data_IF_120270879308
#
_entry.id   IF_120270879308
#
_cell.length_a   1.000
_cell.length_b   1.000
_cell.length_c   1.000
_cell.angle_alpha   90.00
_cell.angle_beta   90.00
_cell.angle_gamma   90.00
#
_symmetry.space_group_name_H-M   'P 1'
#
loop_
_entity.id
_entity.type
_entity.pdbx_description
1 polymer ?
#
# COMPACT_ATOMS: atom_id res chain seq x y z
N UNK A 1 -6.67 -6.30 23.27
CA UNK A 1 -6.25 -7.53 22.00
C UNK A 1 -6.48 -7.42 20.59
N UNK A 2 -7.51 -7.36 20.13
CA UNK A 2 -7.50 -7.21 18.28
C UNK A 2 -6.73 -6.26 17.73
N UNK A 3 -5.85 -5.08 18.01
CA UNK A 3 -5.37 -3.97 18.01
C UNK A 3 -3.90 -4.66 17.79
N UNK A 4 -3.55 -4.90 18.91
CA UNK A 4 -2.16 -6.13 19.16
C UNK A 4 -1.87 -7.26 18.03
N UNK A 5 -3.12 -8.04 18.49
CA UNK A 5 -3.26 -9.04 17.14
C UNK A 5 -2.97 -8.65 15.80
N UNK A 6 -3.41 -7.42 15.35
CA UNK A 6 -3.43 -7.11 14.19
C UNK A 6 -1.81 -6.29 13.53
N UNK A 7 -1.94 -6.22 14.46
CA UNK A 7 0.15 -4.91 14.44
C UNK A 7 1.21 -5.57 14.43
N UNK A 8 0.56 -6.38 15.24
CA UNK A 8 2.61 -7.29 16.16
C UNK A 8 3.31 -7.97 15.35
N UNK A 9 3.26 -8.04 14.14
CA UNK A 9 4.07 -8.75 13.03
C UNK A 9 4.12 -7.70 11.40
N UNK A 10 3.73 -6.71 11.55
CA UNK A 10 3.50 -5.88 10.45
C UNK A 10 5.11 -5.23 10.15
N UNK A 11 5.38 -4.88 9.37
CA UNK A 11 6.79 -4.17 9.18
C UNK A 11 6.69 -2.54 9.47
N UNK A 12 5.34 -1.78 9.91
CA UNK A 12 4.65 -0.63 10.01
C UNK A 12 5.44 0.67 9.08
N UNK A 13 5.88 0.22 7.84
CA UNK A 13 6.40 0.97 6.83
C UNK A 13 5.64 2.18 6.48
N UNK A 14 4.60 2.11 6.62
CA UNK A 14 3.31 3.41 5.93
C UNK A 14 3.73 4.00 7.34
N UNK A 15 3.52 3.88 8.65
CA UNK A 15 3.63 4.18 9.91
C UNK A 15 5.39 4.94 9.90
N UNK A 16 6.45 4.71 9.41
CA UNK A 16 7.67 4.73 10.17
C UNK A 16 7.58 5.75 8.92
N UNK A 17 6.95 6.08 7.53
CA UNK A 17 7.73 6.74 6.63
C UNK A 17 7.17 8.42 6.41
N UNK A 18 5.80 8.24 7.28
CA UNK A 18 5.64 9.52 7.68
C UNK A 18 6.60 10.46 8.74
N UNK A 19 6.91 9.36 9.74
CA UNK A 19 7.97 10.50 11.28
C UNK A 19 9.34 10.52 9.66
N UNK A 20 9.89 9.44 9.64
CA UNK A 20 10.65 9.66 8.15
C UNK A 20 11.02 10.90 7.41
N UNK A 21 9.90 10.87 6.40
CA UNK A 21 9.67 12.44 5.98
C UNK A 21 9.62 13.56 6.74
N UNK A 22 8.86 13.80 7.80
CA UNK A 22 8.92 14.68 8.49
C UNK A 22 9.85 15.15 8.72
N UNK A 23 10.75 14.21 9.77
CA UNK A 23 12.07 14.48 9.97
C UNK A 23 12.95 15.38 9.28
N UNK A 24 13.11 14.27 7.87
CA UNK A 24 13.53 14.95 6.76
C UNK A 24 13.54 16.16 6.11
N UNK A 25 11.72 16.76 5.78
CA UNK A 25 11.69 18.07 5.72
C UNK A 25 11.86 18.91 6.75
N UNK A 26 12.30 18.80 7.80
CA UNK A 26 12.40 19.78 8.47
C UNK A 26 14.29 19.63 8.76
N UNK A 27 15.22 18.82 8.52
CA UNK A 27 16.29 19.34 8.28
C UNK A 27 17.23 18.90 9.60
N UNK A 28 16.41 19.07 11.04
CA UNK A 28 16.68 19.12 12.36
C UNK A 28 15.98 18.15 12.96
N UNK A 29 16.72 17.44 14.40
CA UNK A 29 15.63 16.47 15.49
C UNK A 29 14.22 17.53 15.44
N UNK A 30 13.05 16.20 15.35
CA UNK A 30 12.02 16.50 15.78
C UNK A 30 12.03 17.25 17.77
N UNK A 31 11.07 17.84 17.89
CA UNK A 31 11.16 18.18 18.96
C UNK A 31 10.14 16.88 19.80
N UNK A 32 10.01 16.64 20.99
CA UNK A 32 9.33 15.27 21.36
C UNK A 32 7.68 15.77 20.87
N UNK A 33 7.08 16.95 21.21
CA UNK A 33 5.74 17.30 20.34
C UNK A 33 5.43 17.09 19.03
N UNK A 34 6.30 16.92 18.16
CA UNK A 34 6.44 16.60 16.74
C UNK A 34 6.74 15.60 16.60
N UNK A 35 7.33 14.53 17.18
CA UNK A 35 7.66 13.35 16.82
C UNK A 35 6.72 12.27 17.39
N UNK A 36 6.14 12.86 18.63
CA UNK A 36 4.65 12.29 18.83
C UNK A 36 3.55 12.38 17.83
N UNK A 37 3.33 13.65 17.77
CA UNK A 37 2.10 14.14 16.38
C UNK A 37 2.83 13.14 15.14
N UNK A 38 3.79 13.02 14.86
CA UNK A 38 4.26 12.78 13.71
C UNK A 38 3.51 10.64 13.77
N UNK A 39 4.32 10.35 15.40
CA UNK A 39 4.00 9.39 15.48
C UNK A 39 2.36 8.83 15.58
N UNK A 40 1.59 9.83 16.02
CA UNK A 40 0.31 9.45 15.79
C UNK A 40 -0.20 9.33 14.59
N UNK A 41 0.09 10.55 13.87
CA UNK A 41 -0.67 10.25 12.34
C UNK A 41 0.27 8.54 11.73
N UNK A 42 1.11 8.65 12.01
CA UNK A 42 1.63 7.16 11.25
C UNK A 42 0.97 6.00 11.83
N UNK A 43 0.52 6.23 13.15
CA UNK A 43 -0.30 5.26 13.59
C UNK A 43 -1.86 5.38 13.20
N UNK A 44 -2.49 5.94 13.30
CA UNK A 44 -3.45 6.25 11.84
C UNK A 44 -3.26 6.02 10.64
N UNK A 45 -2.48 5.80 9.98
CA UNK A 45 -1.97 5.10 8.95
C UNK A 45 -2.07 3.31 8.64
N UNK A 46 -1.18 2.79 9.91
CA UNK A 46 -0.99 1.51 9.98
C UNK A 46 -2.65 1.11 10.76
N UNK A 47 -3.87 1.98 11.34
CA UNK A 47 -5.08 1.71 11.42
C UNK A 47 -5.65 1.56 10.44
N UNK A 48 -5.83 2.48 9.74
CA UNK A 48 -6.19 2.48 7.97
C UNK A 48 -5.92 1.03 7.65
N UNK A 49 -4.61 1.13 7.30
CA UNK A 49 -4.36 -0.76 6.67
C UNK A 49 -5.28 -1.24 7.53
N UNK A 50 -4.59 -1.77 8.66
CA UNK A 50 -5.79 -2.49 9.76
C UNK A 50 -7.01 -3.02 9.35
N UNK A 51 -7.70 -1.85 9.08
CA UNK A 51 -9.06 -1.93 8.37
C UNK A 51 -9.06 -2.48 7.10
N UNK A 52 -8.36 -2.24 6.13
CA UNK A 52 -8.69 -2.49 5.10
C UNK A 52 -7.87 -4.27 4.81
N UNK A 53 -6.99 -5.11 5.23
CA UNK A 53 -6.67 -5.98 5.44
C UNK A 53 -7.89 -6.87 6.02
N UNK A 54 -8.34 -6.04 7.52
CA UNK A 54 -9.37 -7.17 7.79
C UNK A 54 -10.72 -7.55 7.01
N UNK A 55 -10.63 -6.24 6.41
CA UNK A 55 -12.34 -6.57 4.86
C UNK A 55 -11.77 -7.12 3.95
N UNK A 56 -10.80 -6.67 3.74
CA UNK A 56 -9.71 -7.60 2.37
C UNK A 56 -9.40 -9.14 2.50
N UNK A 57 -9.23 -9.49 3.68
CA UNK A 57 -8.90 -10.41 3.93
C UNK A 57 -10.23 -11.75 3.98
N UNK A 58 -11.82 -10.95 4.57
CA UNK A 58 -12.70 -11.73 4.21
C UNK A 58 -13.31 -11.66 2.72
N UNK A 59 -13.14 -10.54 2.08
CA UNK A 59 -13.16 -10.47 0.85
C UNK A 59 -12.81 -11.83 0.09
N UNK A 60 -11.83 -11.90 0.00
CA UNK A 60 -10.83 -12.67 -1.08
C UNK A 60 -10.46 -14.43 0.01
N UNK A 61 -11.37 -14.13 1.14
CA UNK A 61 -11.77 -15.42 1.73
C UNK A 61 -10.26 -16.01 2.52
N UNK A 62 -9.09 -15.13 2.38
CA UNK A 62 -7.90 -15.47 2.76
C UNK A 62 -7.56 -16.42 4.30
N UNK A 63 -6.48 -17.39 3.86
CA UNK A 63 -6.32 -18.31 5.00
C UNK A 63 -5.26 -17.48 6.01
N UNK A 64 -4.47 -17.14 5.59
CA UNK A 64 -3.37 -16.25 6.79
C UNK A 64 -3.13 -14.88 6.41
N UNK A 65 -2.51 -14.37 7.43
CA UNK A 65 -2.12 -12.71 7.22
C UNK A 65 -0.70 -12.68 8.34
N UNK A 66 0.52 -12.29 8.04
CA UNK A 66 1.20 -12.13 8.53
C UNK A 66 2.04 -13.07 9.65
N UNK A 67 1.81 -14.37 9.02
CA UNK A 67 2.13 -15.58 9.81
C UNK A 67 1.28 -16.04 11.00
N UNK A 68 -0.32 -15.88 10.50
CA UNK A 68 -0.95 -15.80 11.67
C UNK A 68 -2.57 -16.36 10.52
N UNK A 69 -3.43 -16.71 11.15
CA UNK A 69 -4.68 -17.44 11.09
C UNK A 69 -5.35 -15.91 11.13
N UNK A 70 -6.17 -15.40 9.60
CA UNK A 70 -6.86 -14.33 9.30
C UNK A 70 -7.95 -14.08 10.52
N UNK A 71 -8.17 -13.04 10.63
CA UNK A 71 -8.86 -11.88 11.83
C UNK A 71 -10.45 -12.64 11.83
N UNK A 72 -10.73 -12.86 10.89
CA UNK A 72 -12.33 -13.21 10.89
C UNK A 72 -12.30 -14.60 10.78
N UNK A 73 -11.10 -15.42 10.83
CA UNK A 73 -11.04 -17.19 10.99
C UNK A 73 -10.79 -17.37 12.68
N UNK A 74 -10.48 -16.60 13.47
CA UNK A 74 -10.34 -16.59 14.50
C UNK A 74 -11.61 -17.13 15.55
N UNK A 75 -10.90 -18.16 16.70
CA UNK A 75 -12.59 -18.54 17.17
C UNK A 75 -13.18 -17.61 17.58
N UNK A 76 -14.39 -17.79 17.82
CA UNK A 76 -15.31 -16.91 18.12
C UNK A 76 -15.37 -15.09 17.16
N UNK A 77 -14.47 -15.61 16.35
CA UNK A 77 -14.78 -13.73 15.41
C UNK A 77 -15.59 -13.53 14.12
N UNK A 78 -15.46 -14.83 13.43
CA UNK A 78 -16.32 -14.70 12.45
C UNK A 78 -16.86 -13.52 11.69
N UNK A 79 -17.71 -13.65 11.61
CA UNK A 79 -18.22 -12.48 10.46
C UNK A 79 -18.25 -10.85 11.27
N UNK A 80 -18.34 -10.96 12.78
CA UNK A 80 -18.14 -9.70 13.81
C UNK A 80 -16.67 -8.73 13.47
N UNK A 81 -16.05 -9.39 12.50
CA UNK A 81 -14.40 -9.11 11.53
C UNK A 81 -14.86 -8.33 10.90
N UNK A 82 -15.86 -7.75 10.46
CA UNK A 82 -16.84 -6.38 9.27
C UNK A 82 -16.87 -5.40 10.56
N UNK A 83 -17.48 -5.27 11.87
CA UNK A 83 -17.96 -4.55 12.58
C UNK A 83 -16.59 -4.44 12.79
N UNK A 84 -15.34 -4.84 13.10
CA UNK A 84 -13.65 -4.64 13.73
C UNK A 84 -13.42 -3.57 12.94
N UNK A 85 -13.70 -4.21 11.56
CA UNK A 85 -12.71 -3.32 10.72
C UNK A 85 -13.75 -1.67 10.04
N UNK A 86 -14.92 -2.11 10.87
CA UNK A 86 -15.04 -0.07 11.10
C UNK A 86 -14.86 0.51 12.16
N UNK A 87 -14.48 -0.27 13.00
CA UNK A 87 -14.09 0.14 14.18
C UNK A 87 -12.86 0.90 14.39
N UNK A 88 -12.13 -0.03 12.82
CA UNK A 88 -10.63 0.49 13.07
C UNK A 88 -10.89 1.91 12.25
N UNK A 89 -11.82 2.06 10.92
CA UNK A 89 -11.55 2.99 10.34
C UNK A 89 -11.87 4.22 11.10
N UNK A 90 -13.15 3.88 11.90
CA UNK A 90 -13.60 5.35 12.68
C UNK A 90 -12.96 5.52 13.69
N UNK A 91 -11.99 4.64 13.74
CA UNK A 91 -10.96 5.26 15.65
C UNK A 91 -10.36 6.34 14.75
N UNK A 92 -9.50 5.65 13.65
CA UNK A 92 -8.28 7.08 12.75
C UNK A 92 -8.86 8.16 12.94
N UNK A 93 -10.29 8.59 12.26
CA UNK A 93 -11.09 9.75 12.61
C UNK A 93 -10.98 10.69 13.94
N UNK A 94 -11.13 9.56 14.67
CA UNK A 94 -11.59 10.08 16.53
C UNK A 94 -9.88 10.36 16.84
N UNK A 95 -8.99 9.85 16.11
CA UNK A 95 -7.55 10.36 16.86
C UNK A 95 -7.01 11.33 15.80
N UNK A 96 -7.04 11.35 14.98
CA UNK A 96 -7.18 13.15 13.79
C UNK A 96 -7.74 14.11 14.49
N UNK A 97 -9.02 14.05 14.69
CA UNK A 97 -9.55 15.40 15.66
C UNK A 97 -9.48 15.02 17.18
N UNK A 98 -9.28 14.25 17.64
CA UNK A 98 -8.15 14.02 18.96
C UNK A 98 -6.98 14.82 19.50
N UNK A 99 -6.41 15.30 18.26
CA UNK A 99 -4.27 15.56 18.43
C UNK A 99 -4.62 16.77 17.75
N UNK A 100 -5.70 16.71 16.69
CA UNK A 100 -5.23 17.88 15.23
C UNK A 100 -6.10 19.07 15.33
N UNK A 101 -7.55 18.47 15.77
CA UNK A 101 -8.51 20.12 15.80
C UNK A 101 -8.17 21.35 15.71
N UNK A 102 -6.64 21.47 16.61
CA UNK A 102 -6.24 22.64 16.47
C UNK A 102 -5.41 23.00 15.91
N UNK A 103 -4.79 22.61 15.00
CA UNK A 103 -3.41 22.48 14.61
C UNK A 103 -4.14 23.34 12.92
N UNK A 104 -3.29 23.94 11.93
CA UNK A 104 -3.81 24.85 10.61
C UNK A 104 -3.95 23.58 9.80
N UNK A 105 -3.44 22.53 9.92
CA UNK A 105 -3.65 21.28 8.86
C UNK A 105 -4.35 20.63 9.12
N UNK A 106 -5.11 20.59 10.26
CA UNK A 106 -6.37 19.66 10.34
C UNK A 106 -7.16 19.57 9.34
N UNK A 107 -8.01 20.65 8.73
CA UNK A 107 -8.87 20.38 7.17
C UNK A 107 -7.82 19.21 6.15
N UNK A 108 -7.33 19.64 5.98
CA UNK A 108 -6.29 18.84 5.02
C UNK A 108 -6.02 18.18 5.20
N UNK A 109 -5.24 17.21 6.23
CA UNK A 109 -5.23 16.38 6.92
C UNK A 109 -6.46 15.27 6.52
N UNK A 110 -7.97 15.91 7.16
CA UNK A 110 -9.27 15.01 7.07
C UNK A 110 -9.61 14.44 5.71
N UNK A 111 -9.13 15.89 4.94
CA UNK A 111 -9.66 15.71 3.43
C UNK A 111 -8.85 14.87 2.76
N UNK A 112 -7.44 15.00 2.81
CA UNK A 112 -6.40 13.88 2.10
C UNK A 112 -6.92 12.07 2.84
N UNK A 113 -7.13 12.43 4.04
CA UNK A 113 -7.46 10.80 5.19
C UNK A 113 -9.11 10.49 4.33
N UNK A 114 -10.00 11.05 4.20
CA UNK A 114 -10.55 11.01 3.36
C UNK A 114 -10.99 10.16 2.10
N UNK A 115 -10.37 11.08 0.82
CA UNK A 115 -9.72 10.92 0.02
C UNK A 115 -9.16 9.82 -0.31
N UNK A 116 -8.48 9.51 0.41
CA UNK A 116 -7.32 8.28 -0.06
C UNK A 116 -8.27 7.00 0.27
N UNK A 117 -8.88 7.19 1.57
CA UNK A 117 -9.74 6.04 2.02
C UNK A 117 -10.99 6.02 0.93
N UNK A 118 -11.44 7.13 0.26
CA UNK A 118 -12.42 6.29 -1.25
C UNK A 118 -11.89 6.25 -2.23
N UNK A 119 -10.63 6.76 -2.17
CA UNK A 119 -9.76 6.08 -3.59
C UNK A 119 -9.76 4.56 -3.67
N UNK A 120 -8.64 4.00 -2.03
CA UNK A 120 -8.81 2.79 -1.98
C UNK A 120 -9.96 1.81 -1.69
N UNK A 121 -11.20 2.33 -1.53
CA UNK A 121 -12.24 1.49 -1.71
C UNK A 121 -12.78 1.46 -3.16
N UNK A 122 -12.76 2.45 -3.90
CA UNK A 122 -12.80 2.08 -5.37
C UNK A 122 -11.57 1.31 -5.93
N UNK A 123 -10.54 1.16 -5.68
CA UNK A 123 -10.09 0.30 -6.18
C UNK A 123 -10.12 -0.87 -5.48
N UNK A 124 -10.49 -1.43 -4.59
CA UNK A 124 -11.02 -2.72 -3.76
C UNK A 124 -12.43 -3.04 -5.14
N UNK A 125 -13.10 -2.07 -4.78
CA UNK A 125 -14.53 -2.39 -5.95
C UNK A 125 -14.37 -2.48 -7.39
N UNK A 126 -12.79 -1.59 -8.37
CA UNK A 126 -12.53 -2.52 -9.22
C UNK A 126 -12.36 -3.70 -9.22
N UNK A 127 -11.27 -3.96 -8.17
CA UNK A 127 -10.72 -5.50 -7.69
C UNK A 127 -11.66 -6.64 -7.98
N UNK A 128 -12.37 -6.67 -7.09
CA UNK A 128 -13.57 -7.24 -7.46
C UNK A 128 -14.33 -7.38 -8.39
N UNK A 129 -14.83 -6.01 -8.68
CA UNK A 129 -15.77 -6.30 -10.34
C UNK A 129 -14.74 -7.37 -11.59
N UNK A 130 -13.81 -6.84 -11.81
CA UNK A 130 -12.78 -7.32 -12.70
C UNK A 130 -12.64 -8.85 -12.25
N UNK A 131 -11.87 -8.93 -10.94
CA UNK A 131 -12.21 -10.45 -10.90
C UNK A 131 -13.31 -11.76 -11.16
N UNK A 132 -14.81 -10.66 -11.06
CA UNK A 132 -15.54 -11.67 -11.17
C UNK A 132 -15.94 -11.88 -12.93
N UNK A 133 -15.67 -11.02 -13.72
CA UNK A 133 -15.48 -10.58 -15.06
C UNK A 133 -15.00 -11.17 -15.45
N UNK A 134 -13.34 -11.25 -15.26
CA UNK A 134 -12.59 -12.63 -15.95
C UNK A 134 -12.49 -13.30 -15.46
N UNK A 135 -12.87 -14.27 -14.41
CA UNK A 135 -13.53 -15.13 -14.19
C UNK A 135 -14.35 -15.85 -15.30
N UNK A 136 -14.88 -15.43 -16.27
CA UNK A 136 -15.71 -15.47 -17.26
C UNK A 136 -14.80 -15.33 -18.25
N UNK A 137 -14.21 -14.22 -18.37
CA UNK A 137 -13.71 -13.65 -19.97
C UNK A 137 -12.47 -13.45 -19.66
N UNK A 138 -11.25 -14.09 -19.70
CA UNK A 138 -9.48 -13.57 -19.15
C UNK A 138 -9.17 -12.34 -19.92
N UNK A 139 -10.06 -12.43 -21.22
CA UNK A 139 -10.13 -10.75 -21.78
C UNK A 139 -10.12 -9.40 -21.44
N UNK A 140 -10.32 -9.46 -20.41
CA UNK A 140 -10.62 -8.61 -19.47
C UNK A 140 -9.79 -8.16 -18.65
N UNK A 141 -8.50 -8.94 -18.70
CA UNK A 141 -7.57 -8.94 -18.28
C UNK A 141 -6.20 -8.22 -18.29
N UNK A 142 -6.06 -6.62 -18.68
CA UNK A 142 -5.63 -6.42 -19.45
C UNK A 142 -4.54 -5.32 -18.34
N UNK A 143 -3.55 -4.84 -18.99
CA UNK A 143 -2.51 -3.67 -18.43
C UNK A 143 -3.25 -2.54 -17.81
N UNK A 144 -3.80 -2.21 -18.61
CA UNK A 144 -5.26 -0.95 -18.59
C UNK A 144 -5.75 -1.37 -17.00
N UNK A 145 -6.46 -2.26 -17.18
CA UNK A 145 -7.17 -2.49 -15.64
C UNK A 145 -6.45 -3.06 -14.79
N UNK A 146 -5.17 -3.71 -14.32
CA UNK A 146 -4.63 -3.67 -13.83
C UNK A 146 -3.90 -2.51 -13.00
N UNK A 147 -3.57 -1.79 -14.01
CA UNK A 147 -2.66 -0.30 -13.49
C UNK A 147 -3.57 0.07 -12.93
N UNK A 148 -5.10 0.53 -13.02
CA UNK A 148 -6.45 0.96 -12.49
C UNK A 148 -6.41 0.56 -11.24
N UNK A 149 -6.48 -0.93 -11.04
CA UNK A 149 -6.76 -1.28 -9.72
C UNK A 149 -5.88 -1.30 -8.91
N UNK A 150 -4.66 -1.28 -9.08
CA UNK A 150 -3.47 -0.87 -8.53
C UNK A 150 -2.78 0.55 -7.95
N UNK A 151 -3.18 1.51 -8.95
CA UNK A 151 -3.18 2.76 -8.50
C UNK A 151 -4.14 3.20 -7.67
N UNK A 152 -5.25 2.51 -7.50
CA UNK A 152 -6.05 2.72 -6.53
C UNK A 152 -6.13 2.35 -5.00
N UNK A 153 -6.17 0.80 -5.29
CA UNK A 153 -6.20 0.14 -4.33
C UNK A 153 -4.79 -0.30 -3.20
N UNK A 154 -3.61 0.41 -3.74
CA UNK A 154 -2.55 0.24 -3.06
C UNK A 154 -1.57 1.20 -3.31
N UNK A 155 -1.80 1.93 -4.30
CA UNK A 155 -0.03 3.04 -4.17
C UNK A 155 -0.70 4.23 -3.40
N UNK A 156 -2.36 4.77 -3.62
CA UNK A 156 -2.58 6.35 -3.14
C UNK A 156 -2.22 5.93 -1.79
N UNK A 157 -2.79 4.70 -0.52
CA UNK A 157 -2.97 4.72 0.63
C UNK A 157 -1.24 4.16 1.16
N UNK A 158 -0.11 3.51 0.55
CA UNK A 158 0.55 2.95 1.05
C UNK A 158 1.46 3.92 0.33
N UNK A 159 2.18 5.03 -0.30
CA UNK A 159 3.16 5.20 -0.51
C UNK A 159 2.47 7.14 -1.13
N UNK A 160 1.88 7.38 -1.20
CA UNK A 160 1.01 8.62 -1.40
C UNK A 160 0.92 9.17 0.19
N UNK A 161 -0.34 8.72 0.61
CA UNK A 161 -0.97 9.00 2.10
C UNK A 161 0.66 9.29 2.98
N UNK A 162 1.23 8.49 3.09
CA UNK A 162 2.27 8.81 4.31
C UNK A 162 3.01 10.08 4.35
N UNK A 163 3.30 10.09 2.91
CA UNK A 163 4.35 11.45 2.46
C UNK A 163 3.82 12.61 2.67
N UNK A 164 2.16 12.53 2.09
CA UNK A 164 1.32 13.38 1.72
C UNK A 164 1.19 14.41 2.99
N UNK A 165 0.97 13.70 4.25
CA UNK A 165 0.66 13.58 5.52
C UNK A 165 2.00 14.01 6.17
N UNK A 166 3.34 13.86 6.41
CA UNK A 166 4.09 14.60 6.64
C UNK A 166 4.59 16.29 5.78
N UNK A 167 4.20 16.04 4.22
CA UNK A 167 4.01 17.51 3.82
C UNK A 167 3.22 18.47 4.54
N UNK A 168 1.77 17.97 5.01
CA UNK A 168 0.78 18.56 5.72
C UNK A 168 1.22 19.05 7.17
N UNK A 169 2.07 18.20 7.59
CA UNK A 169 2.74 18.12 9.08
C UNK A 169 3.80 19.49 9.14
N UNK A 170 4.43 19.59 7.81
CA UNK A 170 5.51 20.66 7.32
C UNK A 170 5.05 22.13 7.08
N UNK A 171 3.29 22.14 7.72
CA UNK A 171 3.08 23.34 6.90
C UNK A 171 2.75 23.38 5.10
N UNK A 172 3.46 22.55 4.39
CA UNK A 172 3.22 22.36 3.43
C UNK A 172 2.14 22.64 2.24
N UNK A 173 1.96 23.28 0.72
CA UNK A 173 0.91 22.78 0.46
C UNK A 173 1.43 21.41 -0.94
N UNK A 174 0.23 20.69 -0.45
CA UNK A 174 0.55 19.46 -1.52
C UNK A 174 0.60 19.59 -3.32
N UNK A 175 -0.02 20.85 -3.85
CA UNK A 175 0.32 21.53 -5.03
C UNK A 175 1.75 21.20 -5.43
N UNK A 176 2.58 22.02 -4.70
CA UNK A 176 3.57 21.88 -4.66
C UNK A 176 5.01 20.75 -5.27
N UNK A 177 4.58 19.74 -4.91
CA UNK A 177 4.58 18.30 -4.78
C UNK A 177 4.02 17.30 -5.83
N UNK A 178 3.33 17.60 -6.64
CA UNK A 178 2.55 17.59 -7.55
C UNK A 178 3.59 16.02 -8.35
N UNK A 179 4.90 16.41 -8.84
CA UNK A 179 5.44 15.01 -9.48
C UNK A 179 6.25 13.94 -8.06
N UNK A 180 6.05 14.96 -7.16
CA UNK A 180 6.43 13.56 -6.10
C UNK A 180 5.20 12.61 -6.35
N UNK A 181 4.13 13.08 -6.21
CA UNK A 181 2.85 12.12 -5.97
C UNK A 181 2.77 11.21 -7.84
N UNK A 182 3.13 11.64 -8.05
CA UNK A 182 3.22 10.60 -9.73
C UNK A 182 4.80 9.36 -9.20
N UNK A 183 5.68 10.03 -8.72
CA UNK A 183 6.74 8.62 -8.93
C UNK A 183 5.99 8.05 -7.05
N UNK A 184 5.66 8.28 -6.40
CA UNK A 184 4.56 7.34 -4.99
C UNK A 184 3.56 6.79 -5.57
N UNK A 185 2.91 7.14 -6.36
CA UNK A 185 2.07 6.20 -7.47
C UNK A 185 2.79 4.88 -8.05
N UNK A 186 3.63 5.62 -9.00
CA UNK A 186 4.36 4.60 -9.71
C UNK A 186 5.27 3.60 -8.71
N UNK A 187 5.53 3.97 -7.68
CA UNK A 187 6.34 3.41 -6.74
C UNK A 187 5.49 2.23 -6.14
N UNK A 188 4.05 2.45 -5.81
CA UNK A 188 2.76 1.41 -5.57
C UNK A 188 2.66 0.31 -6.54
N UNK A 189 2.72 0.88 -7.93
CA UNK A 189 2.81 0.00 -9.15
C UNK A 189 3.65 -0.96 -8.75
N UNK A 190 4.81 -0.40 -8.72
CA UNK A 190 6.32 -1.34 -8.44
C UNK A 190 6.05 -2.44 -7.23
N UNK A 191 5.77 -2.16 -6.46
CA UNK A 191 5.42 -2.56 -5.34
C UNK A 191 4.06 -4.03 -5.15
N UNK A 192 2.83 -3.48 -6.12
CA UNK A 192 1.82 -4.51 -6.19
C UNK A 192 2.30 -5.24 -6.88
N UNK A 193 3.35 -5.19 -8.35
CA UNK A 193 4.25 -6.12 -8.79
C UNK A 193 4.60 -6.95 -8.49
N UNK A 194 5.42 -6.93 -7.43
CA UNK A 194 5.92 -7.64 -6.56
C UNK A 194 5.12 -8.50 -5.42
N UNK A 195 4.39 -7.88 -4.87
CA UNK A 195 3.10 -8.83 -4.05
C UNK A 195 2.80 -9.76 -4.41
N UNK A 196 2.64 -9.17 -5.79
CA UNK A 196 1.66 -10.05 -7.13
C UNK A 196 2.68 -11.54 -7.41
N UNK A 197 3.99 -11.41 -7.59
CA UNK A 197 4.65 -12.21 -8.04
C UNK A 197 5.27 -13.19 -7.03
N UNK A 198 5.18 -12.57 -5.70
CA UNK A 198 5.55 -13.73 -4.03
C UNK A 198 4.15 -13.65 -3.81
N UNK A 199 2.94 -13.85 -4.55
CA UNK A 199 2.15 -14.52 -3.95
C UNK A 199 2.40 -15.94 -4.90
N UNK A 200 2.35 -15.85 -5.86
CA UNK A 200 2.64 -17.03 -6.82
C UNK A 200 4.02 -17.47 -6.67
N UNK A 201 4.99 -16.65 -6.65
CA UNK A 201 6.13 -17.72 -6.63
C UNK A 201 7.07 -17.91 -5.09
N UNK A 202 6.49 -16.65 -4.37
CA UNK A 202 7.02 -16.35 -2.92
C UNK A 202 6.94 -17.89 -1.70
N UNK A 203 7.73 -17.87 -0.96
CA UNK A 203 7.96 -19.02 0.27
C UNK A 203 6.79 -18.40 0.88
N UNK A 204 5.43 -19.25 1.25
CA UNK A 204 4.67 -18.64 2.29
C UNK A 204 5.57 -18.63 3.44
N UNK A 205 6.06 -19.06 4.28
CA UNK A 205 6.90 -18.65 5.54
C UNK A 205 7.49 -17.02 5.58
N UNK A 206 7.73 -16.47 4.39
CA UNK A 206 8.88 -15.33 4.40
C UNK A 206 7.33 -14.49 3.91
N UNK A 207 6.51 -14.72 2.99
CA UNK A 207 5.51 -14.08 2.90
C UNK A 207 4.55 -14.06 4.17
N UNK A 208 4.53 -14.77 4.99
CA UNK A 208 3.64 -15.14 6.51
C UNK A 208 2.53 -14.86 5.75
N UNK A 209 2.13 -15.43 4.13
CA UNK A 209 0.73 -15.55 3.53
C UNK A 209 0.98 -16.56 2.83
N UNK A 210 -0.35 -17.78 2.63
CA UNK A 210 -0.74 -18.56 1.58
C UNK A 210 -1.40 -17.72 0.44
N UNK A 211 -0.26 -17.45 -0.73
CA UNK A 211 -1.43 -17.29 -1.92
C UNK A 211 -2.42 -17.54 -2.78
N UNK A 212 -3.15 -16.74 -2.90
CA UNK A 212 -4.46 -16.88 -3.40
C UNK A 212 -4.87 -16.60 -4.55
N UNK A 213 -3.98 -15.57 -5.42
CA UNK A 213 -4.53 -15.06 -6.91
C UNK A 213 -4.57 -15.89 -8.19
N UNK A 214 -3.94 -16.86 -7.95
CA UNK A 214 -4.80 -17.95 -8.61
C UNK A 214 -6.36 -18.32 -8.73
N UNK A 215 -5.91 -18.85 -7.51
CA UNK A 215 -7.50 -19.63 -6.97
C UNK A 215 -8.57 -18.76 -6.80
N UNK A 216 -8.33 -17.40 -6.49
CA UNK A 216 -9.23 -16.64 -6.38
C UNK A 216 -9.73 -15.99 -7.92
N UNK A 217 -8.89 -16.15 -9.19
CA UNK A 217 -9.12 -15.32 -10.15
C UNK A 217 -8.78 -14.01 -10.39
N UNK A 218 -7.74 -13.63 -9.53
CA UNK A 218 -7.23 -12.14 -9.38
C UNK A 218 -6.54 -11.62 -10.80
N UNK A 219 -7.00 -10.32 -11.37
CA UNK A 219 -6.30 -9.81 -11.94
C UNK A 219 -5.20 -9.42 -11.65
N UNK A 220 -4.33 -10.57 -11.43
CA UNK A 220 -3.18 -10.65 -11.26
C UNK A 220 -2.06 -9.80 -12.17
N UNK A 221 -0.72 -8.96 -11.79
CA UNK A 221 0.45 -8.78 -12.83
C UNK A 221 0.40 -10.06 -13.69
N UNK A 222 0.98 -11.46 -13.25
CA UNK A 222 1.22 -12.42 -14.01
C UNK A 222 0.12 -12.73 -14.86
N UNK A 223 -0.98 -12.70 -14.55
CA UNK A 223 -1.94 -13.60 -15.57
C UNK A 223 -2.27 -12.57 -16.52
N UNK A 224 -1.87 -11.10 -16.93
CA UNK A 224 -1.70 -10.24 -17.56
C UNK A 224 -0.70 -10.24 -18.37
N UNK A 225 0.21 -10.59 -18.17
CA UNK A 225 1.30 -11.08 -18.74
C UNK A 225 1.92 -12.08 -19.56
N UNK A 226 1.57 -13.24 -18.68
CA UNK A 226 0.59 -14.48 -19.53
C UNK A 226 -0.11 -14.36 -20.69
N UNK A 227 -1.14 -13.89 -20.41
CA UNK A 227 -2.60 -13.44 -21.20
C UNK A 227 -1.37 -12.92 -22.63
N UNK A 228 -0.45 -11.57 -22.68
CA UNK A 228 -0.02 -10.90 -23.60
C UNK A 228 0.95 -11.83 -24.33
N UNK A 229 1.69 -12.93 -23.96
CA UNK A 229 2.25 -13.79 -24.21
C UNK A 229 1.61 -15.34 -24.93
N UNK A 230 1.20 -14.31 -26.22
CA UNK A 230 0.43 -16.11 -26.97
C UNK A 230 1.77 -17.04 -26.93
N UNK A 231 0.62 -18.39 -26.57
CA UNK A 231 1.52 -19.91 -27.06
C UNK A 231 2.38 -20.24 -25.94
N UNK A 232 2.34 -21.69 -25.63
CA UNK A 232 2.78 -22.32 -24.20
C UNK A 232 4.62 -22.35 -23.84
N UNK A 233 4.74 -22.35 -23.18
CA UNK A 233 5.56 -23.35 -22.07
C UNK A 233 6.42 -22.17 -21.19
N UNK A 234 6.24 -21.62 -20.59
CA UNK A 234 7.15 -20.52 -20.22
C UNK A 234 6.77 -20.23 -18.68
N UNK A 235 7.13 -21.21 -17.64
CA UNK A 235 7.20 -20.33 -16.19
C UNK A 235 8.61 -19.49 -16.07
N UNK A 236 10.17 -20.17 -17.02
CA UNK A 236 10.78 -19.41 -17.42
C UNK A 236 10.72 -17.81 -18.28
N UNK A 237 9.69 -17.55 -18.80
CA UNK A 237 10.05 -16.17 -19.27
C UNK A 237 8.88 -15.32 -18.16
N UNK A 238 8.23 -15.87 -17.70
CA UNK A 238 7.56 -15.01 -16.53
C UNK A 238 8.46 -14.61 -15.26
N UNK A 239 9.66 -15.52 -14.93
CA UNK A 239 10.70 -15.46 -14.11
C UNK A 239 11.83 -14.49 -15.09
N UNK A 240 11.63 -14.39 -16.32
CA UNK A 240 12.67 -13.19 -16.69
C UNK A 240 11.81 -12.10 -17.20
N UNK A 241 10.29 -12.00 -17.69
CA UNK A 241 10.00 -10.66 -17.66
C UNK A 241 10.04 -10.51 -16.19
N UNK A 242 9.39 -10.34 -15.16
CA UNK A 242 9.70 -9.93 -13.66
C UNK A 242 11.15 -9.21 -13.80
N UNK A 243 11.95 -9.98 -13.69
CA UNK A 243 13.47 -9.82 -13.83
C UNK A 243 13.55 -8.23 -14.73
N UNK A 244 13.09 -8.27 -15.69
CA UNK A 244 13.62 -7.43 -16.75
C UNK A 244 12.44 -6.15 -16.00
N UNK A 245 11.64 -6.30 -15.87
CA UNK A 245 10.74 -5.50 -15.39
C UNK A 245 10.73 -4.87 -13.94
N UNK A 246 11.58 -5.52 -13.11
CA UNK A 246 11.75 -4.97 -12.13
C UNK A 246 13.46 -4.26 -12.22
N UNK A 247 14.09 -4.25 -12.76
CA UNK A 247 15.11 -3.71 -12.91
C UNK A 247 14.88 -2.17 -13.31
N UNK A 248 14.30 -2.52 -14.81
CA UNK A 248 13.50 -1.42 -15.86
C UNK A 248 12.81 -0.35 -14.46
N UNK A 249 11.98 -0.76 -13.93
CA UNK A 249 11.24 0.29 -13.14
C UNK A 249 11.96 0.36 -12.18
N UNK A 250 12.69 -0.12 -11.21
CA UNK A 250 14.19 0.48 -10.70
C UNK A 250 14.49 1.45 -11.18
N UNK A 251 15.49 1.43 -12.26
CA UNK A 251 16.24 2.34 -12.76
C UNK A 251 15.58 3.81 -13.15
N UNK A 252 14.54 3.34 -13.84
CA UNK A 252 13.21 4.55 -14.08
C UNK A 252 12.91 5.39 -12.67
N UNK A 253 12.44 4.72 -11.56
CA UNK A 253 11.78 5.46 -10.23
C UNK A 253 13.42 6.23 -9.74
N UNK A 254 14.72 5.93 -9.82
CA UNK A 254 15.75 5.96 -9.43
C UNK A 254 16.19 7.13 -9.82
N UNK A 255 16.11 7.40 -11.46
CA UNK A 255 16.02 8.39 -12.61
C UNK A 255 14.65 8.98 -12.61
N UNK A 256 13.99 9.79 -12.01
CA UNK A 256 12.98 9.96 -11.93
C UNK A 256 13.27 10.97 -10.52
N UNK A 257 13.39 9.97 -9.39
CA UNK A 257 13.82 10.62 -8.07
C UNK A 257 15.01 11.64 -8.05
N UNK A 258 16.00 11.08 -8.72
CA UNK A 258 16.99 12.26 -8.93
C UNK A 258 17.18 13.31 -9.89
N UNK A 259 15.55 13.25 -10.95
CA UNK A 259 15.69 14.44 -11.67
C UNK A 259 14.73 15.43 -10.68
N UNK A 260 14.38 14.71 -9.33
CA UNK A 260 13.84 15.74 -8.13
C UNK A 260 14.68 17.02 -7.78
N UNK A 261 13.83 18.73 -7.59
CA UNK A 261 14.88 19.55 -6.94
C UNK A 261 15.04 19.47 -5.50
N UNK A 262 14.43 18.90 -5.10
CA UNK A 262 14.51 18.79 -3.85
C UNK A 262 15.11 17.42 -3.02
N UNK A 263 16.39 17.72 -2.43
CA UNK A 263 17.64 16.60 -2.06
C UNK A 263 16.78 15.63 -1.21
N UNK A 264 16.03 16.67 -0.06
CA UNK A 264 15.33 15.79 1.27
C UNK A 264 14.46 14.88 0.67
N UNK A 265 13.35 15.46 -0.76
CA UNK A 265 12.88 14.39 -1.19
C UNK A 265 13.37 13.34 -1.99
N UNK A 266 14.56 13.74 -2.81
CA UNK A 266 15.34 12.44 -3.44
C UNK A 266 15.99 11.32 -1.94
N UNK A 267 16.07 11.70 -0.84
CA UNK A 267 16.29 10.76 -0.14
C UNK A 267 15.73 10.32 0.36
N UNK A 268 14.52 10.48 0.75
CA UNK A 268 13.37 10.10 1.14
C UNK A 268 12.61 9.17 -0.05
N UNK A 269 12.75 9.28 -0.99
CA UNK A 269 12.34 8.25 -2.21
C UNK A 269 13.21 7.74 -2.47
N UNK A 270 14.00 7.50 -2.44
CA UNK A 270 15.50 6.61 -2.31
C UNK A 270 15.38 5.42 -1.07
N UNK A 271 14.91 6.06 0.11
CA UNK A 271 15.02 5.02 1.23
C UNK A 271 13.33 4.26 0.91
N UNK A 272 12.59 4.98 0.42
CA UNK A 272 11.78 4.43 0.42
C UNK A 272 11.81 3.04 -0.99
N UNK A 273 12.43 3.04 -1.68
CA UNK A 273 12.33 2.24 -2.67
C UNK A 273 13.81 1.36 -2.41
N UNK A 274 14.38 1.51 -1.92
CA UNK A 274 15.09 0.60 -1.66
C UNK A 274 14.30 -0.38 -0.05
N UNK A 275 13.55 -0.20 0.08
CA UNK A 275 12.67 -1.02 1.15
C UNK A 275 12.03 -1.76 0.35
N UNK A 276 11.37 -1.61 -0.84
CA UNK A 276 10.84 -2.59 -1.92
C UNK A 276 11.62 -3.33 -2.62
N UNK A 277 12.60 -2.79 -2.95
CA UNK A 277 13.77 -3.48 -3.71
C UNK A 277 14.01 -4.95 -3.05
N UNK A 278 13.59 -5.89 -3.76
CA UNK A 278 13.75 -7.41 -2.91
C UNK A 278 15.14 -7.90 -3.80
N UNK A 279 15.65 -7.75 -4.64
CA UNK A 279 17.34 -8.52 -5.23
C UNK A 279 18.40 -8.23 -4.65
N UNK A 280 18.12 -7.12 -3.43
CA UNK A 280 19.28 -7.41 -2.51
C UNK A 280 19.28 -8.16 -0.92
N UNK A 281 17.90 -8.62 -0.89
CA UNK A 281 17.72 -9.50 0.12
C UNK A 281 17.65 -10.97 -0.01
#
# INVERSE_FOLDING_TARGET
>A
MMCVFIHSKGKLNRGLAVIHTYQALKGDELSEEEFFLASVLGWCLEWLQACLLVLDDIMDNSQTRRGRTCWYRQPKVGLNAINHGILLKTHTHRIVKRYFREKPYYLGLTELCDEVGYQTSLGQMLDLIITHEGKKDLAKYTMQAYRRIVIYKTSYYSFYLPVACALLLSGVELEKYKGIKEILVEMGVYFQVQDDYLDCFGDPEVAGKIGTDIEDYKCSWLIVQALELADDDKKQILYGLFSKYEAESYENLLSAIEAQSSSAMQEILKALLEKIYQRKK
#
